data_IF_698621084721
#
_entry.id   IF_698621084721
#
_cell.length_a   1.000
_cell.length_b   1.000
_cell.length_c   1.000
_cell.angle_alpha   90.00
_cell.angle_beta   90.00
_cell.angle_gamma   90.00
#
_symmetry.space_group_name_H-M   'P 1'
#
loop_
_entity.id
_entity.type
_entity.pdbx_description
1 polymer ?
#
# COMPACT_ATOMS: atom_id res chain seq x y z
N UNK A 1 17.24 -30.44 15.28
CA UNK A 1 16.25 -29.52 16.17
C UNK A 1 14.62 -29.20 15.40
N UNK A 2 13.97 -29.63 15.97
CA UNK A 2 12.37 -28.97 15.77
C UNK A 2 12.64 -27.67 14.25
N UNK A 3 13.66 -26.68 14.81
CA UNK A 3 14.17 -25.65 14.40
C UNK A 3 14.15 -25.86 12.19
N UNK A 4 15.30 -26.57 12.77
CA UNK A 4 15.89 -27.33 11.44
C UNK A 4 14.47 -27.54 10.36
N UNK A 5 13.44 -28.27 10.63
CA UNK A 5 12.81 -29.17 9.76
C UNK A 5 11.44 -27.99 9.36
N UNK A 6 11.34 -27.07 10.53
CA UNK A 6 10.08 -25.36 9.84
C UNK A 6 10.71 -24.93 9.32
N UNK A 7 12.92 -24.95 8.84
CA UNK A 7 12.88 -23.94 8.17
C UNK A 7 12.55 -24.81 6.57
N UNK A 8 13.00 -26.16 6.72
CA UNK A 8 12.82 -26.65 5.47
C UNK A 8 11.17 -26.78 4.60
N UNK A 9 10.40 -26.93 5.81
CA UNK A 9 9.23 -26.41 5.30
C UNK A 9 8.80 -25.49 4.47
N UNK A 10 9.03 -24.41 5.41
CA UNK A 10 8.63 -23.20 4.92
C UNK A 10 9.72 -22.79 3.28
N UNK A 11 10.89 -23.10 3.65
CA UNK A 11 11.73 -22.46 1.83
C UNK A 11 10.54 -23.03 0.75
N UNK A 12 10.25 -24.29 0.49
CA UNK A 12 9.43 -25.19 0.04
C UNK A 12 8.17 -24.17 -0.49
N UNK A 13 7.53 -23.40 0.02
CA UNK A 13 6.56 -22.45 0.20
C UNK A 13 6.78 -21.05 -0.84
N UNK A 14 7.61 -20.59 -0.53
CA UNK A 14 8.09 -19.76 -0.90
C UNK A 14 7.92 -18.57 -0.90
N UNK A 15 6.91 -18.57 0.15
CA UNK A 15 6.20 -17.73 1.69
C UNK A 15 6.70 -16.42 1.83
N UNK A 16 6.57 -15.32 1.82
CA UNK A 16 7.56 -14.24 2.60
C UNK A 16 7.01 -14.63 4.49
N UNK A 17 7.78 -14.20 4.79
CA UNK A 17 7.79 -14.21 5.99
C UNK A 17 6.70 -12.90 6.98
N UNK A 18 6.40 -11.97 6.38
CA UNK A 18 5.67 -10.66 6.46
C UNK A 18 5.25 -10.34 5.13
N UNK A 19 3.74 -10.35 5.47
CA UNK A 19 2.64 -9.86 4.70
C UNK A 19 2.78 -7.92 4.81
N UNK A 20 2.66 -7.31 3.54
CA UNK A 20 2.78 -6.09 3.65
C UNK A 20 1.35 -5.44 3.04
N UNK A 21 0.59 -4.60 3.49
CA UNK A 21 -0.70 -4.01 2.28
C UNK A 21 -0.34 -2.76 1.58
N UNK A 22 -0.66 -2.33 0.42
CA UNK A 22 -0.76 -1.45 -0.20
C UNK A 22 -2.31 -0.60 0.16
N UNK A 23 -2.29 0.70 0.81
CA UNK A 23 -3.29 1.03 0.28
C UNK A 23 -4.05 1.89 -0.54
N UNK A 24 -5.76 1.63 -0.78
CA UNK A 24 -5.97 2.83 -2.01
C UNK A 24 -5.51 3.93 -2.12
N UNK A 25 -6.46 4.73 -3.10
CA UNK A 25 -5.69 5.80 -3.56
C UNK A 25 -7.99 6.44 -3.54
N UNK A 26 -7.54 7.37 -2.63
CA UNK A 26 -8.93 8.20 -2.98
C UNK A 26 -9.01 9.31 -3.47
N UNK A 27 -10.41 9.71 -4.09
CA UNK A 27 -9.94 10.63 -5.19
C UNK A 27 -11.91 11.11 -4.86
N UNK A 28 -11.47 12.66 -4.25
CA UNK A 28 -12.91 13.28 -3.77
C UNK A 28 -13.53 13.59 -5.80
N UNK A 29 -14.75 13.49 -5.88
CA UNK A 29 -15.48 14.22 -6.94
C UNK A 29 -16.35 15.31 -6.50
N UNK A 30 -16.67 16.35 -7.37
CA UNK A 30 -17.18 17.67 -6.30
C UNK A 30 -17.86 17.96 -7.88
N UNK A 31 -19.67 18.26 -7.76
CA UNK A 31 -20.17 18.93 -8.49
C UNK A 31 -19.54 20.58 -9.57
N UNK A 32 -20.48 20.97 -10.00
CA UNK A 32 -20.27 22.36 -10.94
C UNK A 32 -19.73 23.47 -9.66
N UNK A 33 -20.76 23.35 -8.25
CA UNK A 33 -20.58 24.29 -7.46
C UNK A 33 -19.08 23.77 -6.10
N UNK A 34 -18.33 23.24 -6.86
CA UNK A 34 -17.52 22.19 -5.44
C UNK A 34 -17.80 21.99 -4.42
N UNK A 35 -19.16 21.20 -4.00
CA UNK A 35 -19.51 20.65 -3.28
C UNK A 35 -18.82 19.48 -3.69
N UNK A 36 -18.63 18.15 -2.73
CA UNK A 36 -18.07 16.87 -2.43
C UNK A 36 -19.34 16.42 -3.11
N UNK A 37 -19.71 15.48 -3.99
CA UNK A 37 -21.16 14.75 -3.77
C UNK A 37 -20.58 13.23 -4.03
N UNK A 38 -19.06 12.87 -4.19
CA UNK A 38 -18.74 11.10 -4.00
C UNK A 38 -17.47 11.27 -3.88
N UNK A 39 -16.94 10.12 -3.47
CA UNK A 39 -15.23 9.70 -3.46
C UNK A 39 -14.92 8.35 -3.91
N UNK A 40 -14.58 8.69 -5.12
CA UNK A 40 -13.64 7.19 -5.41
C UNK A 40 -12.38 6.43 -5.07
N UNK A 41 -12.39 5.13 -4.91
CA UNK A 41 -11.69 4.22 -4.52
C UNK A 41 -10.96 3.35 -5.95
N UNK A 42 -9.62 3.46 -5.78
CA UNK A 42 -9.00 2.97 -6.26
C UNK A 42 -7.83 1.55 -6.17
N UNK A 43 -7.76 0.56 -6.40
CA UNK A 43 -6.90 -0.27 -6.20
C UNK A 43 -5.40 -0.32 -6.92
N UNK A 44 -5.33 0.44 -7.98
CA UNK A 44 -4.23 0.07 -9.29
C UNK A 44 -3.10 0.47 -9.11
N UNK A 45 -2.63 1.00 -7.47
CA UNK A 45 -1.16 1.56 -7.45
C UNK A 45 -0.65 0.31 -6.87
N UNK A 46 0.40 -0.20 -7.15
CA UNK A 46 1.49 -0.91 -6.43
C UNK A 46 2.57 -0.73 -5.48
N UNK A 47 3.38 -1.00 -4.82
CA UNK A 47 4.12 -0.48 -2.90
C UNK A 47 4.70 0.47 -3.84
N UNK A 48 6.12 0.49 -4.66
CA UNK A 48 6.77 1.38 -5.40
C UNK A 48 6.49 2.94 -5.42
N UNK A 49 4.99 2.58 -6.07
CA UNK A 49 4.19 3.77 -6.75
C UNK A 49 3.53 4.61 -5.78
N UNK A 50 3.31 3.74 -4.61
CA UNK A 50 2.32 4.28 -3.33
C UNK A 50 3.58 5.29 -2.87
N UNK A 51 4.84 4.54 -2.52
CA UNK A 51 5.62 4.89 -1.28
C UNK A 51 6.75 5.86 -2.41
N UNK A 52 6.40 6.43 -3.55
CA UNK A 52 7.11 7.36 -4.30
C UNK A 52 5.97 8.54 -4.42
N UNK A 53 4.75 8.55 -4.05
CA UNK A 53 4.46 9.09 -3.95
C UNK A 53 3.76 10.02 -2.80
N UNK A 54 3.91 8.98 -1.79
CA UNK A 54 4.02 9.49 -0.06
C UNK A 54 5.22 9.68 -0.17
N UNK A 55 6.60 9.85 -0.46
CA UNK A 55 7.61 10.82 -0.47
C UNK A 55 7.42 12.49 -1.12
N UNK A 56 6.56 12.52 -1.96
CA UNK A 56 6.60 13.41 -2.87
C UNK A 56 5.27 14.34 -1.92
N UNK A 57 4.35 13.40 -2.13
CA UNK A 57 2.56 14.86 -1.59
C UNK A 57 2.54 14.33 0.25
N UNK A 58 3.09 13.62 0.50
CA UNK A 58 2.64 13.90 2.07
C UNK A 58 4.06 13.75 2.32
N UNK A 59 5.15 14.55 2.07
CA UNK A 59 6.32 14.39 3.45
C UNK A 59 6.80 15.98 3.83
N UNK A 60 5.89 16.64 4.83
CA UNK A 60 5.71 17.86 5.07
C UNK A 60 7.03 18.05 6.28
N UNK A 61 7.83 17.39 6.67
CA UNK A 61 8.85 17.46 7.60
C UNK A 61 10.40 18.10 6.41
N UNK A 62 10.36 19.48 6.79
CA UNK A 62 11.20 20.35 6.25
C UNK A 62 12.73 19.78 7.55
N UNK A 63 13.86 19.98 7.22
CA UNK A 63 15.27 20.05 7.97
C UNK A 63 15.29 21.64 8.38
#
# INVERSE_FOLDING_TARGET
>A
TLHKEVLARYEGLNIAPYKGFVNPIYTPVYDKNGKLIDVKISYTENYIDQMLRYGQDYSPLTH
#
